data_IF_524380941554
#
_entry.id   IF_524380941554
#
_cell.length_a   1.000
_cell.length_b   1.000
_cell.length_c   1.000
_cell.angle_alpha   90.00
_cell.angle_beta   90.00
_cell.angle_gamma   90.00
#
_symmetry.space_group_name_H-M   'P 1'
#
loop_
_entity.id
_entity.type
_entity.pdbx_description
1 polymer ?
#
# COMPACT_ATOMS: atom_id res chain seq x y z
N UNK A 1 53.58 6.76 30.62
CA UNK A 1 54.27 5.70 30.39
C UNK A 1 55.98 5.53 30.12
N UNK A 2 56.05 6.75 28.62
CA UNK A 2 57.60 6.33 28.21
C UNK A 2 58.54 7.85 29.64
N UNK A 3 57.71 8.73 30.11
CA UNK A 3 58.37 9.37 31.22
C UNK A 3 58.88 9.22 32.40
N UNK A 4 57.68 8.00 32.90
CA UNK A 4 58.70 7.69 33.91
C UNK A 4 59.65 6.83 34.14
N UNK A 5 60.13 6.17 32.52
CA UNK A 5 60.79 5.24 32.21
C UNK A 5 62.00 6.28 32.07
N UNK A 6 62.08 6.90 31.26
CA UNK A 6 63.18 8.22 31.44
C UNK A 6 63.46 8.43 32.83
N UNK A 7 62.59 8.98 33.83
CA UNK A 7 62.90 9.43 35.37
C UNK A 7 63.25 8.36 36.09
N UNK A 8 63.01 6.88 35.92
CA UNK A 8 63.80 5.98 36.20
C UNK A 8 64.97 5.41 36.02
N UNK A 9 65.72 5.58 34.94
CA UNK A 9 67.12 5.52 33.88
C UNK A 9 67.64 6.74 34.24
N UNK A 10 67.38 7.71 34.50
CA UNK A 10 68.04 9.00 35.52
C UNK A 10 68.49 9.37 36.76
N UNK A 11 67.77 8.67 37.73
CA UNK A 11 67.64 8.13 38.98
C UNK A 11 68.87 6.78 39.27
N UNK A 12 69.49 6.03 38.30
CA UNK A 12 70.38 5.32 38.10
C UNK A 12 71.98 5.38 38.32
N UNK A 13 71.87 6.75 37.59
CA UNK A 13 73.27 7.50 37.78
C UNK A 13 74.00 8.12 38.46
N UNK A 14 72.89 8.99 39.48
CA UNK A 14 73.31 9.21 40.89
C UNK A 14 73.96 8.93 42.13
N UNK A 15 73.95 7.34 41.79
CA UNK A 15 74.00 6.88 43.27
C UNK A 15 75.95 6.27 42.73
N UNK A 16 76.31 7.15 43.88
CA UNK A 16 77.60 6.72 44.59
C UNK A 16 78.15 8.19 45.61
N UNK A 17 76.84 8.51 46.45
CA UNK A 17 77.06 9.09 47.50
C UNK A 17 75.88 9.95 48.34
N UNK A 18 74.35 9.59 47.73
CA UNK A 18 73.10 9.76 48.51
C UNK A 18 72.86 8.61 49.12
N UNK A 19 72.20 9.24 50.53
CA UNK A 19 71.53 8.37 51.81
C UNK A 19 70.74 7.91 50.73
N UNK A 20 70.31 6.48 51.05
CA UNK A 20 68.85 5.85 51.04
C UNK A 20 67.89 6.59 51.28
N UNK A 21 67.48 7.11 52.68
CA UNK A 21 66.72 7.91 52.87
C UNK A 21 66.49 9.51 51.67
N UNK A 22 67.36 9.89 51.27
CA UNK A 22 67.26 10.82 50.12
C UNK A 22 66.54 10.36 48.92
N UNK A 23 67.00 9.09 48.30
CA UNK A 23 66.31 8.61 47.17
C UNK A 23 64.61 8.51 47.90
N UNK A 24 64.40 7.77 48.83
CA UNK A 24 63.21 7.78 49.27
C UNK A 24 62.22 8.82 48.78
N UNK A 25 62.98 10.10 49.79
CA UNK A 25 62.25 11.51 49.81
C UNK A 25 61.98 11.81 48.25
N UNK A 26 62.69 11.61 47.18
CA UNK A 26 62.92 12.22 45.91
C UNK A 26 61.52 11.26 45.19
N UNK A 27 61.50 9.97 45.20
CA UNK A 27 60.71 8.86 45.13
C UNK A 27 59.50 9.49 45.44
N UNK A 28 59.00 9.42 46.59
CA UNK A 28 57.75 10.12 47.15
C UNK A 28 57.17 11.45 46.72
N UNK A 29 57.95 12.86 46.45
CA UNK A 29 57.82 13.53 45.78
C UNK A 29 57.34 13.68 44.58
N UNK A 30 57.91 12.87 43.45
CA UNK A 30 57.74 12.47 42.28
C UNK A 30 56.66 11.93 42.13
N UNK A 31 56.19 10.87 42.99
CA UNK A 31 55.22 9.89 42.96
C UNK A 31 53.84 11.34 43.68
N UNK A 32 53.86 11.79 44.45
CA UNK A 32 52.84 12.73 44.99
C UNK A 32 52.52 13.45 43.85
N UNK A 33 53.60 13.98 42.90
CA UNK A 33 53.48 14.91 41.85
C UNK A 33 52.51 14.55 40.51
N UNK A 34 52.84 13.26 40.68
CA UNK A 34 52.59 12.52 39.70
C UNK A 34 50.74 11.93 39.65
N UNK A 35 50.59 12.17 41.02
CA UNK A 35 49.16 11.65 41.42
C UNK A 35 48.22 13.16 41.06
N UNK A 36 49.00 14.23 41.84
CA UNK A 36 48.14 15.03 42.05
C UNK A 36 47.99 15.80 40.27
N UNK A 37 49.05 15.46 39.64
CA UNK A 37 48.84 15.86 37.97
C UNK A 37 47.79 14.29 37.32
N UNK A 38 47.61 13.50 37.82
CA UNK A 38 46.74 12.40 37.51
C UNK A 38 45.28 12.99 37.92
N UNK A 39 44.91 13.35 39.11
CA UNK A 39 43.68 14.17 40.18
C UNK A 39 43.36 15.23 39.30
N UNK A 40 44.32 16.02 38.55
CA UNK A 40 44.03 16.97 37.88
C UNK A 40 43.13 16.70 36.38
N UNK A 41 43.88 16.23 35.81
CA UNK A 41 43.78 15.65 34.52
C UNK A 41 41.98 14.47 34.22
N UNK A 42 42.27 13.80 35.56
CA UNK A 42 40.61 13.25 35.59
C UNK A 42 39.23 14.25 35.71
N UNK A 43 39.75 15.24 37.01
CA UNK A 43 38.54 16.39 36.89
C UNK A 43 38.52 17.20 35.82
N UNK A 44 39.61 17.65 34.64
CA UNK A 44 39.22 17.96 33.61
C UNK A 44 38.68 17.45 32.46
N UNK A 45 39.06 15.75 32.98
CA UNK A 45 38.42 15.02 32.01
C UNK A 45 36.84 14.72 32.52
N UNK A 46 36.65 14.91 33.34
CA UNK A 46 35.24 14.92 34.16
C UNK A 46 33.90 15.93 33.53
N UNK A 47 34.93 16.97 33.87
CA UNK A 47 34.42 18.66 33.29
C UNK A 47 33.98 18.35 31.85
N UNK A 48 34.43 18.24 30.81
CA UNK A 48 34.35 17.84 29.36
C UNK A 48 33.27 17.10 29.47
N UNK A 49 33.24 15.80 30.12
CA UNK A 49 32.05 14.84 29.39
C UNK A 49 30.94 15.35 29.50
N UNK A 50 30.42 16.08 31.37
CA UNK A 50 29.57 16.37 31.62
C UNK A 50 28.78 17.75 30.60
N UNK A 51 30.13 18.94 30.04
CA UNK A 51 29.97 19.57 29.04
C UNK A 51 29.56 19.14 27.74
N UNK A 52 29.51 18.20 27.21
CA UNK A 52 29.69 16.87 26.02
C UNK A 52 27.92 16.33 26.58
N UNK A 53 27.90 15.65 27.39
CA UNK A 53 26.73 15.44 28.06
C UNK A 53 25.60 16.62 27.98
N UNK A 54 25.48 17.77 28.02
CA UNK A 54 24.65 18.65 28.17
C UNK A 54 24.32 19.37 26.63
N UNK A 55 25.21 19.27 25.96
CA UNK A 55 25.72 19.64 24.64
C UNK A 55 24.40 18.40 23.74
N UNK A 56 24.85 17.61 24.07
CA UNK A 56 23.54 16.14 23.49
C UNK A 56 22.37 16.36 23.72
N UNK A 57 22.44 16.73 25.16
CA UNK A 57 20.64 17.10 25.47
C UNK A 57 20.00 18.29 24.97
N UNK A 58 20.67 19.45 24.91
CA UNK A 58 20.57 20.47 24.13
C UNK A 58 20.17 20.61 22.61
N UNK A 59 21.56 19.41 22.04
CA UNK A 59 20.64 18.99 20.59
C UNK A 59 19.50 17.93 20.49
N UNK A 60 19.61 17.35 21.53
CA UNK A 60 18.37 16.00 21.53
C UNK A 60 17.05 16.74 22.06
N UNK A 61 16.92 18.02 22.42
CA UNK A 61 15.41 18.82 22.84
C UNK A 61 15.01 19.68 21.47
N UNK A 62 16.76 20.31 20.92
CA UNK A 62 15.99 20.98 19.83
C UNK A 62 15.59 20.17 18.21
N UNK A 63 16.24 18.98 18.50
CA UNK A 63 16.06 17.82 16.92
C UNK A 63 14.65 17.84 17.79
N UNK A 64 14.10 17.24 18.78
CA UNK A 64 12.72 17.18 19.17
C UNK A 64 11.82 17.60 19.06
N UNK A 65 11.88 18.74 19.45
CA UNK A 65 10.90 20.58 19.52
C UNK A 65 10.89 20.22 17.76
N UNK A 66 11.68 20.84 17.05
CA UNK A 66 11.82 20.94 15.56
C UNK A 66 11.29 20.06 14.79
N UNK A 67 10.98 18.82 15.24
CA UNK A 67 10.67 17.29 14.54
C UNK A 67 9.57 17.25 15.13
N UNK A 68 8.73 17.81 16.05
CA UNK A 68 7.17 17.62 16.44
C UNK A 68 6.82 19.29 15.95
N UNK A 69 7.12 20.28 15.97
CA UNK A 69 6.82 21.02 15.59
C UNK A 69 6.30 21.13 13.58
N UNK A 70 7.82 21.03 13.49
CA UNK A 70 7.29 20.60 12.18
C UNK A 70 6.25 19.23 11.17
N UNK A 71 6.35 18.12 12.64
CA UNK A 71 5.20 17.29 12.19
C UNK A 71 4.01 17.87 11.96
N UNK A 72 3.88 17.98 12.66
CA UNK A 72 2.31 19.02 13.38
C UNK A 72 2.07 20.03 12.67
N UNK A 73 3.02 21.06 12.10
CA UNK A 73 2.40 21.79 10.77
C UNK A 73 2.64 20.94 9.67
N UNK A 74 3.65 19.75 9.63
CA UNK A 74 3.20 19.39 8.10
C UNK A 74 2.31 18.52 7.67
N UNK A 75 1.52 18.09 9.11
CA UNK A 75 0.19 16.90 8.91
C UNK A 75 -0.76 17.59 8.46
N UNK A 76 -1.11 18.87 9.45
CA UNK A 76 -2.34 20.00 8.83
C UNK A 76 -2.11 20.54 7.68
N UNK A 77 -1.64 20.45 7.29
CA UNK A 77 -0.67 21.24 5.64
C UNK A 77 -1.35 20.19 4.55
N UNK A 78 -1.44 19.30 4.32
CA UNK A 78 -1.93 17.71 3.73
C UNK A 78 -3.02 17.28 3.85
N UNK A 79 -3.27 17.45 5.15
CA UNK A 79 -4.97 16.56 5.42
C UNK A 79 -5.77 16.83 4.30
N UNK A 80 -5.77 18.58 3.84
CA UNK A 80 -6.83 18.45 2.96
C UNK A 80 -7.38 18.27 1.74
N UNK A 81 -5.62 17.30 1.33
CA UNK A 81 -5.42 16.73 0.29
C UNK A 81 -6.41 15.36 0.56
N UNK A 82 -6.89 15.07 1.63
CA UNK A 82 -7.17 13.49 1.78
C UNK A 82 -8.56 13.39 2.07
N UNK A 83 -9.19 12.62 1.48
CA UNK A 83 -10.56 12.52 1.54
C UNK A 83 -10.72 10.98 2.51
N UNK A 84 -11.79 10.65 2.81
CA UNK A 84 -12.71 9.75 3.25
C UNK A 84 -13.63 9.51 2.29
N UNK A 85 -13.88 8.45 1.69
CA UNK A 85 -14.89 7.47 0.60
C UNK A 85 -15.73 7.13 1.46
N UNK A 86 -16.69 7.27 0.90
CA UNK A 86 -18.13 6.34 1.30
C UNK A 86 -19.47 6.57 0.04
N UNK A 87 -20.34 6.21 0.35
CA UNK A 87 -21.72 6.27 -0.20
C UNK A 87 -22.66 6.44 0.32
N UNK A 88 -23.63 7.10 0.06
CA UNK A 88 -25.45 7.10 1.04
C UNK A 88 -25.78 5.64 0.23
N UNK A 89 -26.44 5.02 1.44
CA UNK A 89 -27.35 3.71 1.17
C UNK A 89 -28.75 4.31 0.77
N UNK A 90 -29.65 3.37 0.97
CA UNK A 90 -31.04 3.88 0.08
C UNK A 90 -31.89 4.63 1.45
N UNK A 91 -31.27 4.34 2.42
CA UNK A 91 -31.79 5.28 3.86
C UNK A 91 -31.26 6.57 4.22
N UNK A 92 -30.32 7.11 3.11
CA UNK A 92 -29.05 8.05 3.48
C UNK A 92 -27.94 8.21 4.41
N UNK A 93 -27.98 6.66 4.65
CA UNK A 93 -27.07 6.57 5.61
C UNK A 93 -25.17 6.79 4.60
N UNK A 94 -24.14 7.14 5.53
CA UNK A 94 -23.19 6.70 5.33
C UNK A 94 -22.15 5.96 5.56
N UNK A 95 -22.13 4.82 4.12
CA UNK A 95 -21.06 3.91 4.46
C UNK A 95 -19.77 4.27 4.10
N UNK A 96 -19.19 4.25 5.24
CA UNK A 96 -17.67 4.86 4.51
C UNK A 96 -16.63 3.29 4.11
N UNK A 97 -15.71 3.31 3.06
CA UNK A 97 -15.40 2.49 1.97
C UNK A 97 -13.89 2.60 2.12
N UNK A 98 -13.29 4.00 2.18
CA UNK A 98 -11.78 4.04 2.59
C UNK A 98 -11.47 4.89 2.54
N UNK A 99 -9.91 5.34 1.84
CA UNK A 99 -9.71 6.68 1.52
C UNK A 99 -9.12 6.92 0.67
N UNK A 100 -9.36 8.44 -0.09
CA UNK A 100 -8.28 9.02 -1.03
C UNK A 100 -8.01 9.61 -1.02
N UNK A 101 -6.69 10.42 -2.07
CA UNK A 101 -5.94 11.46 -2.27
C UNK A 101 -6.11 12.19 -3.35
N UNK A 102 -6.42 13.55 -3.20
CA UNK A 102 -6.76 15.05 -4.67
C UNK A 102 -5.17 14.72 -5.36
N UNK A 103 -5.62 14.68 -6.27
CA UNK A 103 -3.83 14.54 -7.26
C UNK A 103 -3.90 16.03 -7.98
N UNK A 104 -5.32 16.57 -7.88
CA UNK A 104 -5.25 17.83 -8.99
C UNK A 104 -6.44 18.83 -8.61
N UNK A 105 -5.43 19.79 -9.27
CA UNK A 105 -6.69 21.01 -8.58
C UNK A 105 -7.63 21.11 -8.48
N UNK A 106 -8.08 20.61 -9.87
CA UNK A 106 -9.75 20.70 -10.55
C UNK A 106 -10.46 19.32 -9.74
N UNK A 107 -9.70 18.44 -8.67
CA UNK A 107 -10.39 17.22 -7.82
C UNK A 107 -10.58 15.88 -8.31
N UNK A 108 -9.36 15.94 -9.11
CA UNK A 108 -9.25 14.18 -9.25
C UNK A 108 -9.03 13.53 -8.02
N UNK A 109 -9.33 12.47 -7.59
CA UNK A 109 -9.31 11.48 -6.64
C UNK A 109 -8.80 10.31 -7.15
N UNK A 110 -7.30 9.74 -6.33
CA UNK A 110 -6.76 8.34 -6.17
C UNK A 110 -6.85 7.61 -5.46
N UNK A 111 -7.70 6.18 -5.76
CA UNK A 111 -7.83 5.61 -4.30
C UNK A 111 -7.75 4.22 -4.65
N UNK A 112 -7.86 3.30 -4.19
CA UNK A 112 -8.11 1.73 -4.93
C UNK A 112 -9.22 1.26 -5.43
N UNK A 113 -9.11 0.28 -6.31
CA UNK A 113 -9.95 -0.22 -7.29
C UNK A 113 -11.23 -0.60 -6.49
N UNK A 114 -10.40 -1.58 -5.29
CA UNK A 114 -11.56 -2.60 -4.25
C UNK A 114 -12.50 -1.55 -3.59
N UNK A 115 -11.88 -0.16 -3.09
CA UNK A 115 -12.46 0.62 -2.41
C UNK A 115 -13.85 1.48 -2.83
N UNK A 116 -13.48 1.33 -4.32
CA UNK A 116 -14.72 2.34 -5.61
C UNK A 116 -15.62 1.70 -6.32
N UNK A 117 -15.45 0.28 -6.32
CA UNK A 117 -15.62 -0.64 -7.38
C UNK A 117 -17.77 -1.13 -6.67
N UNK A 118 -17.83 -1.08 -7.72
CA UNK A 118 -19.71 -0.94 -7.57
C UNK A 118 -20.75 -0.23 -7.53
N UNK A 119 -19.90 0.86 -7.09
CA UNK A 119 -20.46 2.57 -6.90
C UNK A 119 -20.43 3.41 -8.24
N UNK A 120 -21.01 4.45 -8.79
CA UNK A 120 -21.00 5.16 -9.05
C UNK A 120 -20.95 6.66 -9.22
N UNK A 121 -21.71 6.79 -7.68
CA UNK A 121 -21.24 7.89 -7.41
C UNK A 121 -20.78 8.09 -5.88
N UNK A 122 -19.92 8.95 -5.21
CA UNK A 122 -19.12 8.69 -3.75
C UNK A 122 -19.61 9.84 -3.01
N UNK A 123 -19.83 9.83 -1.82
CA UNK A 123 -19.87 10.40 -0.78
C UNK A 123 -18.70 10.76 -0.69
N UNK A 124 -17.74 12.29 -0.38
CA UNK A 124 -16.05 12.64 0.05
C UNK A 124 -16.83 13.70 1.38
N UNK A 125 -15.54 13.34 2.16
CA UNK A 125 -15.72 14.65 3.03
C UNK A 125 -14.19 14.32 3.04
N UNK A 126 -13.67 15.64 3.46
CA UNK A 126 -12.29 16.52 3.73
C UNK A 126 -11.79 16.68 5.02
N UNK A 127 -10.87 16.52 5.66
CA UNK A 127 -10.66 17.32 6.81
C UNK A 127 -11.64 18.20 7.63
N UNK A 128 -12.35 17.33 8.29
CA UNK A 128 -13.69 17.24 9.51
C UNK A 128 -13.36 16.00 10.16
N UNK A 129 -13.99 16.69 11.26
CA UNK A 129 -14.00 15.77 12.61
C UNK A 129 -16.02 15.41 12.11
N UNK A 130 -16.66 14.26 12.61
CA UNK A 130 -17.66 14.19 13.26
C UNK A 130 -17.63 14.01 13.86
N UNK A 131 -18.92 14.84 14.34
CA UNK A 131 -19.87 14.95 15.56
C UNK A 131 -21.05 14.85 15.68
N UNK A 132 -21.20 13.03 15.83
CA UNK A 132 -22.05 12.15 15.86
C UNK A 132 -23.65 13.08 16.76
N UNK A 133 -23.42 13.58 18.12
CA UNK A 133 -24.95 14.25 18.78
C UNK A 133 -25.42 15.63 18.05
N UNK A 134 -24.67 15.97 16.81
CA UNK A 134 -25.08 16.69 15.71
C UNK A 134 -25.01 15.82 14.48
N UNK A 135 -24.68 14.94 13.95
CA UNK A 135 -24.94 14.12 12.74
C UNK A 135 -24.05 15.40 11.84
N UNK A 136 -23.29 15.50 11.84
CA UNK A 136 -22.14 16.50 10.66
C UNK A 136 -20.61 16.61 11.10
N UNK A 137 -20.30 16.74 9.91
CA UNK A 137 -18.87 16.83 10.21
C UNK A 137 -18.38 18.75 10.11
N UNK A 138 -17.80 18.51 10.75
CA UNK A 138 -16.67 20.18 11.23
C UNK A 138 -15.56 20.27 11.00
N UNK A 139 -15.53 21.17 10.24
CA UNK A 139 -14.04 21.84 9.72
C UNK A 139 -13.55 22.29 11.43
N UNK A 140 -12.44 21.40 11.52
CA UNK A 140 -12.02 21.84 13.10
C UNK A 140 -11.14 22.90 13.11
N UNK A 141 -10.60 23.97 11.97
CA UNK A 141 -10.05 25.19 12.03
C UNK A 141 -10.93 26.34 12.26
N UNK A 142 -12.42 25.53 11.13
CA UNK A 142 -13.29 27.10 11.15
C UNK A 142 -14.25 26.78 12.55
N UNK A 143 -14.30 25.80 12.92
CA UNK A 143 -15.57 25.28 13.37
C UNK A 143 -17.19 25.62 12.57
N UNK A 144 -16.84 25.26 11.62
CA UNK A 144 -18.39 25.34 10.92
C UNK A 144 -18.63 23.95 10.12
N UNK A 145 -19.80 23.60 9.90
CA UNK A 145 -19.98 22.51 9.44
C UNK A 145 -19.60 22.36 7.53
N UNK A 146 -19.11 20.90 7.42
CA UNK A 146 -18.32 20.79 6.00
C UNK A 146 -19.31 20.20 5.54
N UNK A 147 -19.43 20.72 3.62
CA UNK A 147 -20.51 20.09 2.98
C UNK A 147 -19.63 19.13 2.33
N UNK A 148 -20.57 17.67 2.58
CA UNK A 148 -20.68 16.67 1.48
C UNK A 148 -19.94 17.00 0.62
N UNK A 149 -19.01 16.33 -0.05
CA UNK A 149 -19.00 16.72 -1.37
C UNK A 149 -19.01 15.23 -2.22
N UNK A 150 -19.38 15.05 -3.47
CA UNK A 150 -19.95 14.00 -4.40
C UNK A 150 -18.96 14.29 -5.28
N UNK A 151 -18.73 12.97 -5.23
CA UNK A 151 -17.85 12.51 -7.21
C UNK A 151 -18.32 11.26 -7.92
N UNK A 152 -17.99 11.55 -8.94
CA UNK A 152 -18.38 10.36 -10.13
C UNK A 152 -17.08 9.20 -10.48
N UNK A 153 -17.13 7.77 -10.83
CA UNK A 153 -16.60 6.82 -10.76
C UNK A 153 -16.06 7.44 -12.15
N UNK A 154 -14.49 7.40 -12.66
CA UNK A 154 -14.24 7.91 -13.84
C UNK A 154 -13.45 6.74 -14.85
N UNK A 155 -12.19 6.10 -14.18
CA UNK A 155 -11.91 4.47 -14.38
C UNK A 155 -11.35 3.88 -13.19
N UNK A 156 -11.14 2.82 -13.83
CA UNK A 156 -10.03 1.85 -12.79
C UNK A 156 -9.48 1.01 -13.74
N UNK A 157 -8.53 0.28 -12.78
CA UNK A 157 -7.70 -1.05 -13.52
C UNK A 157 -7.41 -2.08 -12.00
N UNK A 158 -8.71 -2.83 -11.88
CA UNK A 158 -8.21 -3.96 -11.29
C UNK A 158 -7.21 -4.76 -11.12
N UNK A 159 -6.40 -4.89 -12.31
CA UNK A 159 -4.85 -5.40 -12.08
C UNK A 159 -4.33 -4.48 -11.19
N UNK A 160 -4.09 -3.36 -11.03
CA UNK A 160 -3.21 -2.54 -10.06
C UNK A 160 -3.91 -1.99 -9.13
N UNK A 161 -5.63 -2.04 -8.38
CA UNK A 161 -6.17 -1.93 -7.44
C UNK A 161 -6.55 -0.36 -7.66
N UNK A 162 -6.66 0.40 -8.47
CA UNK A 162 -6.45 1.48 -8.68
C UNK A 162 -8.20 2.01 -8.88
N UNK A 163 -8.31 3.33 -8.76
CA UNK A 163 -9.70 3.73 -9.44
C UNK A 163 -9.50 5.21 -9.61
N UNK A 164 -9.78 6.13 -10.09
CA UNK A 164 -10.04 7.87 -10.24
C UNK A 164 -11.15 8.14 -10.26
N UNK A 165 -11.46 9.00 -9.50
CA UNK A 165 -13.14 9.62 -8.97
C UNK A 165 -12.54 11.35 -9.23
N UNK A 166 -13.72 11.67 -9.92
CA UNK A 166 -13.39 12.96 -9.89
C UNK A 166 -15.01 14.20 -9.35
N UNK A 167 -14.60 14.68 -8.37
CA UNK A 167 -15.10 15.61 -7.49
C UNK A 167 -16.46 16.42 -8.52
N UNK A 168 -17.01 16.77 -8.55
CA UNK A 168 -18.53 17.68 -8.78
C UNK A 168 -18.36 19.05 -8.07
N UNK A 169 -17.58 19.49 -8.52
CA UNK A 169 -17.26 20.94 -7.97
C UNK A 169 -16.31 21.78 -8.52
N UNK A 170 -16.75 23.18 -9.02
CA UNK A 170 -16.35 24.09 -9.58
C UNK A 170 -15.28 24.55 -8.70
N UNK A 171 -14.69 24.22 -7.33
CA UNK A 171 -13.63 24.75 -6.93
C UNK A 171 -12.78 24.26 -6.95
N UNK A 172 -11.28 24.88 -6.87
CA UNK A 172 -9.69 24.58 -6.60
C UNK A 172 -9.73 23.62 -5.05
N UNK A 173 -8.91 22.44 -5.26
CA UNK A 173 -8.53 21.75 -4.01
C UNK A 173 -7.59 21.58 -4.06
N UNK A 174 -6.82 21.69 -2.79
CA UNK A 174 -5.49 21.35 -2.18
C UNK A 174 -5.44 20.21 -3.22
N UNK A 175 -3.85 20.12 -3.96
CA UNK A 175 -3.72 18.43 -3.95
C UNK A 175 -2.22 18.14 -3.92
N UNK A 176 -1.90 16.73 -3.85
CA UNK A 176 -0.68 16.30 -3.42
C UNK A 176 0.58 15.89 -5.33
N UNK A 177 1.44 16.24 -4.83
CA UNK A 177 2.62 16.08 -6.09
C UNK A 177 3.04 14.67 -5.96
N UNK A 178 3.55 14.14 -7.26
CA UNK A 178 4.14 12.97 -7.37
C UNK A 178 5.21 12.94 -6.72
N UNK A 179 6.11 12.03 -5.82
CA UNK A 179 7.65 11.64 -5.42
C UNK A 179 8.36 11.09 -6.51
N UNK A 180 9.67 11.02 -7.01
CA UNK A 180 10.52 10.94 -7.86
C UNK A 180 10.77 9.32 -7.20
N UNK A 181 11.98 8.48 -8.12
CA UNK A 181 12.38 7.19 -7.63
C UNK A 181 12.98 7.45 -6.02
N UNK A 182 12.94 6.44 -5.49
CA UNK A 182 13.02 6.13 -3.96
C UNK A 182 14.03 5.16 -3.97
N UNK A 183 14.15 4.84 -2.57
CA UNK A 183 15.37 3.70 -1.99
C UNK A 183 14.81 3.17 -0.29
N UNK A 184 14.35 1.57 -0.37
CA UNK A 184 14.73 1.28 1.25
C UNK A 184 15.57 2.46 2.25
N UNK A 185 14.61 2.69 3.16
CA UNK A 185 15.12 3.35 4.22
C UNK A 185 14.42 5.11 4.13
N UNK A 186 14.09 5.19 2.86
CA UNK A 186 13.33 6.34 2.74
C UNK A 186 11.92 6.52 4.07
N UNK A 187 12.39 7.53 4.76
CA UNK A 187 11.28 7.73 5.59
C UNK A 187 9.57 8.46 4.99
N UNK A 188 8.91 7.58 5.43
CA UNK A 188 7.38 7.36 4.82
C UNK A 188 5.97 8.11 6.42
N UNK A 189 5.29 8.63 5.13
CA UNK A 189 3.68 8.73 6.64
C UNK A 189 2.95 8.58 5.88
N UNK A 190 1.77 7.76 6.31
CA UNK A 190 0.71 7.46 5.63
C UNK A 190 -0.93 8.12 6.36
N UNK A 191 -1.70 9.26 5.48
CA UNK A 191 -2.90 10.10 5.73
C UNK A 191 -3.82 9.29 5.53
N UNK A 192 -4.92 8.98 6.50
CA UNK A 192 -5.94 8.17 5.72
C UNK A 192 -6.78 7.96 7.23
N UNK A 193 -8.31 7.68 6.77
CA UNK A 193 -9.18 7.55 7.94
C UNK A 193 -9.63 5.95 7.83
N UNK A 194 -8.97 5.12 9.01
CA UNK A 194 -9.02 4.16 9.30
C UNK A 194 -10.23 4.07 10.12
N UNK A 195 -11.24 3.20 9.97
CA UNK A 195 -12.23 2.53 10.97
C UNK A 195 -11.86 2.55 12.20
N UNK A 196 -10.81 2.16 12.65
CA UNK A 196 -10.34 2.68 14.22
C UNK A 196 -10.08 4.05 14.71
N UNK A 197 -10.35 4.91 13.54
CA UNK A 197 -10.18 6.31 14.16
C UNK A 197 -11.55 7.20 13.97
N UNK A 198 -12.46 6.21 14.02
CA UNK A 198 -13.70 6.50 13.94
C UNK A 198 -13.90 8.00 13.27
N UNK A 199 -13.90 7.86 12.25
CA UNK A 199 -14.06 8.97 10.81
C UNK A 199 -13.13 9.81 11.40
N UNK A 200 -12.20 9.96 12.15
CA UNK A 200 -11.27 10.86 12.16
C UNK A 200 -9.33 10.70 11.05
N UNK A 201 -9.03 11.49 10.90
CA UNK A 201 -7.95 11.50 9.97
C UNK A 201 -6.63 11.05 11.18
N UNK A 202 -5.86 9.82 10.54
CA UNK A 202 -5.00 9.57 11.54
C UNK A 202 -3.60 9.89 10.33
N UNK A 203 -2.26 9.94 11.43
CA UNK A 203 -1.39 9.84 10.55
C UNK A 203 -0.24 8.66 11.25
N UNK A 204 0.16 7.73 10.64
CA UNK A 204 1.13 6.71 11.00
C UNK A 204 2.87 6.87 10.02
N UNK A 205 4.01 6.76 10.70
CA UNK A 205 5.08 7.13 9.66
C UNK A 205 5.74 5.58 10.55
N UNK A 206 6.91 5.10 8.95
CA UNK A 206 7.60 4.44 9.14
C UNK A 206 8.67 4.54 7.83
N UNK A 207 9.35 3.77 7.26
CA UNK A 207 10.24 3.42 6.73
C UNK A 207 9.87 2.43 5.27
N UNK A 208 10.29 3.02 4.16
CA UNK A 208 10.20 2.01 2.93
C UNK A 208 11.28 0.51 3.34
N UNK A 209 10.90 -0.76 2.99
CA UNK A 209 11.26 -1.65 3.67
C UNK A 209 12.39 -2.69 2.57
N UNK A 210 11.08 -2.45 1.70
CA UNK A 210 11.19 -3.16 0.49
C UNK A 210 11.10 -2.41 -0.54
N UNK A 211 11.16 -2.83 -1.76
CA UNK A 211 11.11 -2.37 -3.44
C UNK A 211 10.54 -3.05 -3.64
N UNK A 212 10.04 -4.30 -3.79
CA UNK A 212 9.29 -5.52 -4.21
C UNK A 212 8.70 -6.32 -2.95
N UNK A 213 7.28 -6.38 -3.50
CA UNK A 213 6.51 -7.51 -2.95
C UNK A 213 6.05 -8.95 -4.02
N UNK A 214 6.39 -10.19 -3.41
CA UNK A 214 5.59 -11.20 -4.01
C UNK A 214 4.85 -12.19 -3.45
N UNK A 215 3.61 -11.34 -3.03
CA UNK A 215 2.23 -12.21 -2.33
C UNK A 215 1.21 -11.50 -3.10
N UNK A 216 0.92 -12.67 -3.20
CA UNK A 216 -0.86 -12.82 -3.23
C UNK A 216 -1.60 -12.25 -2.11
N UNK A 217 -2.48 -11.13 -2.41
CA UNK A 217 -3.36 -11.16 -1.99
C UNK A 217 -4.82 -11.30 -3.06
N UNK A 218 -5.97 -11.48 -3.02
CA UNK A 218 -7.02 -11.66 -3.66
C UNK A 218 -7.59 -10.17 -4.58
N UNK A 219 -6.58 -8.90 -3.94
CA UNK A 219 -7.03 -7.74 -4.50
C UNK A 219 -5.81 -7.05 -5.38
N UNK A 220 -5.15 -7.52 -6.36
CA UNK A 220 -3.93 -6.85 -6.31
C UNK A 220 -3.05 -7.37 -7.25
N UNK A 221 -2.63 -6.05 -7.62
CA UNK A 221 -1.51 -5.88 -8.42
C UNK A 221 -0.32 -6.71 -8.84
N UNK A 222 -0.04 -7.08 -10.21
CA UNK A 222 1.14 -7.75 -10.23
C UNK A 222 2.75 -7.21 -8.79
N UNK A 223 2.96 -8.11 -7.87
CA UNK A 223 4.05 -7.64 -7.39
C UNK A 223 5.04 -7.15 -7.66
N UNK A 224 5.36 -6.36 -9.09
CA UNK A 224 6.40 -6.02 -9.58
C UNK A 224 6.53 -4.36 -9.67
N UNK A 225 5.24 -3.52 -9.32
CA UNK A 225 4.62 -2.16 -9.19
C UNK A 225 4.30 -1.65 -7.46
N UNK A 226 4.84 -2.79 -6.31
CA UNK A 226 4.58 -2.58 -5.33
C UNK A 226 6.01 -2.25 -4.52
N UNK A 227 5.68 -1.53 -3.14
CA UNK A 227 6.75 -1.79 -2.24
C UNK A 227 6.23 -1.78 -0.62
N UNK A 228 7.33 -2.45 0.53
CA UNK A 228 6.56 -2.90 1.66
C UNK A 228 7.12 -1.41 2.35
N UNK A 229 6.25 -1.42 3.31
CA UNK A 229 6.74 0.07 4.90
C UNK A 229 6.58 0.04 5.63
N UNK A 230 7.01 0.53 6.87
CA UNK A 230 6.58 -0.16 8.28
C UNK A 230 5.76 1.05 9.14
N UNK A 231 5.27 2.08 8.03
CA UNK A 231 4.38 2.72 8.60
C UNK A 231 2.80 1.91 8.81
N UNK A 232 2.50 2.10 10.20
CA UNK A 232 1.04 0.69 10.14
C UNK A 232 -0.09 1.41 9.73
N UNK A 233 -0.72 0.59 9.10
CA UNK A 233 -1.91 0.75 8.46
C UNK A 233 -3.28 -0.07 8.90
N UNK A 234 -4.49 0.42 8.65
CA UNK A 234 -5.51 -0.35 9.08
C UNK A 234 -7.09 -0.66 8.21
N UNK A 235 -7.71 -1.02 8.59
CA UNK A 235 -9.38 -1.53 7.50
C UNK A 235 -9.40 0.76 7.61
N UNK A 236 -9.84 0.47 6.26
CA UNK A 236 -9.99 2.43 5.68
C UNK A 236 -8.95 2.51 5.18
N UNK A 237 -7.73 2.27 5.63
CA UNK A 237 -6.21 2.88 5.02
C UNK A 237 -6.53 2.83 3.37
N UNK A 238 -7.18 1.29 3.03
CA UNK A 238 -7.26 1.29 1.72
C UNK A 238 -7.10 2.94 0.73
N UNK A 239 -6.15 2.92 -0.03
CA UNK A 239 -6.04 4.45 -0.97
C UNK A 239 -5.86 5.44 -0.25
N UNK A 240 -5.29 5.52 0.73
CA UNK A 240 -4.40 6.45 1.33
C UNK A 240 -3.20 6.49 0.70
N UNK A 241 -2.61 7.37 0.56
CA UNK A 241 -1.23 7.85 0.37
C UNK A 241 -0.08 7.60 1.11
N UNK A 242 0.61 7.19 0.63
CA UNK A 242 2.22 7.11 1.59
C UNK A 242 3.17 8.74 0.96
N UNK A 243 3.55 9.27 1.69
CA UNK A 243 4.14 10.48 1.67
C UNK A 243 5.13 10.26 2.18
N UNK A 244 6.14 11.11 1.55
CA UNK A 244 7.34 11.53 1.58
C UNK A 244 7.48 12.41 2.63
N UNK A 245 8.69 13.06 3.12
CA UNK A 245 8.74 14.15 3.69
C UNK A 245 8.27 15.75 3.60
N UNK A 246 8.53 15.31 2.36
CA UNK A 246 8.36 16.99 1.53
C UNK A 246 6.65 16.76 1.25
N UNK A 247 5.91 15.82 1.69
CA UNK A 247 4.68 15.82 1.34
C UNK A 247 3.76 15.00 -0.24
N UNK A 248 5.18 14.47 -0.92
CA UNK A 248 4.84 14.00 -2.18
C UNK A 248 4.47 12.27 -2.13
N UNK A 249 3.82 12.05 -2.72
CA UNK A 249 2.70 10.54 -2.80
C UNK A 249 4.21 9.71 -3.72
N UNK A 250 4.81 8.78 -2.72
CA UNK A 250 5.75 7.52 -3.19
C UNK A 250 4.78 6.64 -3.30
N UNK A 251 3.61 6.48 -2.98
CA UNK A 251 3.12 5.47 -3.38
C UNK A 251 1.37 5.35 -2.53
N UNK A 252 0.40 4.60 -3.09
CA UNK A 252 -0.81 4.06 -2.40
C UNK A 252 -1.10 3.02 -2.14
N UNK A 253 -1.35 3.04 -0.60
CA UNK A 253 -1.55 1.65 0.63
C UNK A 253 -2.95 0.82 -0.49
N UNK A 254 -2.71 0.20 -0.10
CA UNK A 254 -3.50 -1.11 -0.66
C UNK A 254 -4.04 -2.33 0.28
N UNK A 255 -2.80 -2.94 1.04
CA UNK A 255 -3.41 -3.95 2.10
C UNK A 255 -1.76 -4.04 2.93
N UNK A 256 -2.47 -4.97 4.48
CA UNK A 256 -0.90 -5.10 5.04
C UNK A 256 -1.16 -6.59 5.39
N UNK A 257 0.29 -7.17 5.45
CA UNK A 257 0.70 -8.25 5.76
C UNK A 257 0.50 -8.35 7.86
N UNK A 258 0.09 -9.37 8.37
CA UNK A 258 0.60 -9.09 9.58
C UNK A 258 0.55 -10.84 10.06
N UNK A 259 1.50 -11.06 11.38
CA UNK A 259 1.27 -12.20 11.88
C UNK A 259 0.38 -12.44 12.95
N UNK A 260 0.12 -14.15 12.79
CA UNK A 260 -1.15 -13.91 14.01
C UNK A 260 -0.74 -13.45 15.59
N UNK A 261 0.25 -14.35 15.46
CA UNK A 261 0.94 -12.91 17.02
C UNK A 261 0.86 -11.79 17.04
N UNK A 262 0.45 -10.87 16.02
CA UNK A 262 1.10 -9.42 16.34
C UNK A 262 2.18 -9.08 16.40
N UNK A 263 3.20 -9.48 16.17
CA UNK A 263 4.67 -9.67 16.66
C UNK A 263 5.67 -9.15 15.60
N UNK A 264 4.68 -8.77 14.35
CA UNK A 264 5.55 -8.51 12.87
C UNK A 264 4.24 -7.82 11.51
N UNK A 265 4.44 -6.61 11.22
CA UNK A 265 3.47 -6.08 10.48
C UNK A 265 4.15 -5.31 9.11
N UNK A 266 3.99 -5.66 8.27
CA UNK A 266 4.54 -4.59 6.67
C UNK A 266 3.08 -4.31 5.96
N UNK A 267 3.08 -3.03 5.62
CA UNK A 267 2.11 -2.47 5.35
C UNK A 267 2.51 -1.96 3.06
N UNK A 268 1.70 -2.49 2.45
CA UNK A 268 2.29 -2.34 1.26
C UNK A 268 1.69 -1.05 0.69
N UNK A 269 2.30 -1.06 -0.56
CA UNK A 269 1.88 0.68 -1.49
C UNK A 269 2.10 -0.15 -2.86
N UNK A 270 1.22 0.49 -3.79
CA UNK A 270 1.20 0.66 -5.11
C UNK A 270 2.97 1.82 -5.20
N UNK A 271 3.11 1.46 -6.32
CA UNK A 271 4.37 2.44 -6.39
C UNK A 271 4.06 3.30 -7.28
N UNK A 272 4.24 4.80 -6.66
CA UNK A 272 3.96 6.00 -7.55
C UNK A 272 4.10 6.37 -9.03
N UNK A 273 5.05 5.73 -9.81
CA UNK A 273 5.49 5.67 -11.00
C UNK A 273 4.50 5.19 -11.70
N UNK A 274 3.88 3.14 -11.40
CA UNK A 274 3.08 2.88 -12.45
C UNK A 274 1.66 3.76 -12.27
N UNK A 275 1.35 4.27 -10.88
CA UNK A 275 0.24 4.91 -10.61
C UNK A 275 0.04 6.07 -11.40
N UNK A 276 1.60 7.11 -11.70
CA UNK A 276 1.31 7.97 -12.01
C UNK A 276 0.76 8.46 -13.62
N UNK A 277 2.35 6.57 -14.21
CA UNK A 277 1.73 6.40 -15.59
C UNK A 277 0.22 5.76 -16.24
N UNK A 278 -0.51 5.22 -15.34
CA UNK A 278 -1.95 4.80 -15.06
C UNK A 278 -2.64 5.59 -15.16
N UNK A 279 -2.17 6.63 -14.61
CA UNK A 279 -3.54 7.91 -14.39
C UNK A 279 -3.28 8.72 -15.61
N UNK A 280 -2.18 9.58 -16.01
CA UNK A 280 -1.90 9.82 -17.06
C UNK A 280 -2.30 9.73 -18.41
N UNK A 281 -1.89 7.77 -18.55
CA UNK A 281 -2.09 7.60 -20.35
C UNK A 281 -3.45 7.05 -19.98
N UNK A 282 -4.14 6.70 -19.14
CA UNK A 282 -5.37 6.21 -19.36
C UNK A 282 -6.58 6.56 -18.33
N UNK A 283 -6.60 6.39 -16.91
CA UNK A 283 -7.54 7.12 -16.39
C UNK A 283 -8.30 8.23 -16.12
N UNK A 284 -7.34 9.23 -16.48
CA UNK A 284 -7.47 10.32 -16.54
C UNK A 284 -8.62 11.13 -17.87
N UNK A 285 -8.31 9.55 -19.16
CA UNK A 285 -9.06 9.96 -20.02
C UNK A 285 -10.40 8.93 -20.33
N UNK A 286 -10.31 8.95 -19.28
CA UNK A 286 -12.07 7.64 -18.90
C UNK A 286 -11.65 6.58 -19.54
N UNK A 287 -10.40 5.98 -19.38
CA UNK A 287 -9.94 4.60 -19.94
C UNK A 287 -9.56 3.51 -18.80
N UNK A 288 -10.05 2.58 -18.48
CA UNK A 288 -9.79 1.02 -17.93
C UNK A 288 -8.23 0.79 -17.89
N UNK A 289 -7.82 0.59 -17.42
CA UNK A 289 -6.16 0.20 -17.76
C UNK A 289 -6.10 -1.18 -17.02
N UNK A 290 -5.32 -2.18 -17.93
CA UNK A 290 -5.80 -3.39 -17.76
C UNK A 290 -7.13 -3.91 -17.05
N UNK A 291 -8.23 -3.22 -17.68
CA UNK A 291 -9.52 -3.50 -17.23
C UNK A 291 -10.03 -4.09 -18.36
N UNK A 292 -11.47 -5.24 -18.65
CA UNK A 292 -11.78 -5.09 -19.97
C UNK A 292 -13.02 -4.99 -19.49
N UNK A 293 -13.13 -4.34 -18.29
CA UNK A 293 -14.32 -4.37 -17.36
C UNK A 293 -15.53 -5.23 -16.51
N UNK A 294 -14.47 -5.92 -16.60
CA UNK A 294 -14.93 -7.23 -15.23
C UNK A 294 -14.85 -6.58 -13.88
N UNK A 295 -15.61 -7.32 -13.26
CA UNK A 295 -15.45 -7.42 -11.47
C UNK A 295 -15.79 -8.85 -11.40
N UNK A 296 -14.88 -9.62 -10.44
CA UNK A 296 -15.16 -11.22 -10.09
C UNK A 296 -14.13 -11.38 -9.30
N UNK A 297 -14.25 -12.64 -8.68
CA UNK A 297 -13.76 -13.50 -7.67
C UNK A 297 -12.66 -14.81 -8.43
N UNK A 298 -11.63 -14.79 -8.23
CA UNK A 298 -11.32 -16.17 -8.47
C UNK A 298 -11.91 -17.30 -7.43
N UNK A 299 -12.34 -18.67 -8.07
CA UNK A 299 -12.54 -19.40 -7.16
C UNK A 299 -12.49 -20.92 -8.09
N UNK A 300 -12.83 -21.97 -6.86
CA UNK A 300 -12.15 -23.35 -6.98
C UNK A 300 -13.84 -24.11 -6.15
N UNK A 301 -13.80 -24.95 -7.41
CA UNK A 301 -15.17 -26.33 -7.04
C UNK A 301 -14.37 -26.80 -6.66
N UNK A 302 -13.84 -27.57 -5.53
CA UNK A 302 -13.36 -28.95 -4.89
C UNK A 302 -14.38 -30.09 -5.17
N UNK A 303 -13.98 -31.21 -5.89
CA UNK A 303 -15.04 -32.70 -6.00
C UNK A 303 -14.38 -33.91 -5.43
N UNK A 304 -14.73 -34.04 -4.24
CA UNK A 304 -14.27 -35.38 -3.55
C UNK A 304 -14.92 -36.36 -3.72
N UNK A 305 -14.18 -37.06 -4.40
CA UNK A 305 -14.40 -38.43 -5.55
C UNK A 305 -14.22 -39.70 -4.47
N UNK A 306 -14.85 -41.13 -4.47
CA UNK A 306 -15.11 -42.20 -3.85
C UNK A 306 -13.64 -43.09 -4.26
N UNK A 307 -13.34 -42.78 -5.04
CA UNK A 307 -11.87 -42.95 -5.62
C UNK A 307 -10.73 -42.83 -4.66
N UNK A 308 -10.58 -41.16 -4.62
CA UNK A 308 -9.60 -40.68 -4.02
C UNK A 308 -8.96 -39.77 -5.16
N UNK A 309 -8.99 -40.09 -6.23
CA UNK A 309 -9.18 -39.04 -7.38
C UNK A 309 -9.86 -37.47 -7.25
N UNK A 310 -9.48 -36.50 -6.17
CA UNK A 310 -10.06 -35.32 -6.10
C UNK A 310 -9.81 -34.55 -7.31
N UNK A 311 -10.62 -33.91 -7.63
CA UNK A 311 -10.82 -32.83 -9.00
C UNK A 311 -10.94 -31.48 -8.30
N UNK A 312 -10.62 -30.61 -8.78
CA UNK A 312 -10.63 -28.56 -8.71
C UNK A 312 -10.96 -28.16 -10.41
N UNK A 313 -11.89 -27.48 -9.84
CA UNK A 313 -12.39 -26.68 -10.94
C UNK A 313 -12.28 -25.44 -11.30
N UNK A 314 -10.97 -24.62 -11.10
CA UNK A 314 -10.72 -23.41 -10.66
C UNK A 314 -11.66 -22.51 -12.01
N UNK A 315 -11.82 -21.52 -11.78
CA UNK A 315 -12.63 -20.55 -12.50
C UNK A 315 -12.64 -18.64 -12.04
N UNK A 316 -12.93 -17.97 -12.84
CA UNK A 316 -13.02 -16.31 -12.57
C UNK A 316 -14.60 -15.88 -12.75
N UNK A 317 -15.47 -15.67 -11.29
CA UNK A 317 -16.37 -15.76 -11.37
C UNK A 317 -16.85 -13.84 -11.22
N UNK A 318 -17.77 -14.03 -12.27
CA UNK A 318 -18.29 -12.51 -13.05
C UNK A 318 -19.14 -11.82 -11.77
N UNK A 319 -19.03 -11.21 -11.02
CA UNK A 319 -19.62 -10.05 -10.18
C UNK A 319 -20.37 -9.23 -11.05
N UNK A 320 -19.91 -8.14 -11.60
CA UNK A 320 -20.55 -7.61 -12.18
C UNK A 320 -19.53 -6.58 -14.14
N UNK A 321 -20.40 -6.20 -14.79
CA UNK A 321 -19.99 -5.64 -15.60
C UNK A 321 -19.60 -4.11 -16.11
N UNK A 322 -18.87 -3.99 -16.31
CA UNK A 322 -18.77 -1.84 -15.73
C UNK A 322 -19.56 -1.74 -17.30
N UNK A 323 -20.53 -0.32 -17.57
CA UNK A 323 -20.46 -0.11 -18.48
C UNK A 323 -19.99 0.83 -19.34
N UNK A 324 -19.96 0.34 -20.76
CA UNK A 324 -19.00 0.94 -21.55
C UNK A 324 -17.96 0.33 -21.70
N UNK A 325 -17.93 -0.57 -20.95
CA UNK A 325 -15.84 -1.76 -20.98
C UNK A 325 -16.47 -2.16 -22.57
N UNK A 326 -15.65 -3.27 -22.51
CA UNK A 326 -15.04 -4.05 -23.74
C UNK A 326 -15.51 -5.35 -23.71
N UNK A 327 -16.17 -5.27 -22.28
CA UNK A 327 -16.63 -6.79 -21.63
C UNK A 327 -18.40 -6.45 -21.99
N UNK A 328 -18.90 -4.78 -21.83
CA UNK A 328 -20.17 -5.24 -22.20
C UNK A 328 -20.30 -5.03 -23.51
N UNK A 329 -19.64 -4.79 -24.50
CA UNK A 329 -19.57 -4.59 -25.62
C UNK A 329 -19.58 -5.78 -26.46
N UNK A 330 -18.91 -7.02 -25.55
CA UNK A 330 -19.02 -7.91 -26.16
C UNK A 330 -19.66 -9.11 -25.53
N UNK A 331 -20.90 -8.73 -24.81
CA UNK A 331 -21.96 -8.91 -23.81
C UNK A 331 -22.05 -9.91 -22.86
N UNK A 332 -20.74 -9.82 -22.46
CA UNK A 332 -20.92 -10.50 -21.13
C UNK A 332 -21.58 -10.10 -20.17
N UNK A 333 -21.96 -11.07 -19.48
CA UNK A 333 -23.07 -10.71 -18.05
C UNK A 333 -22.63 -10.75 -16.95
N UNK A 334 -23.55 -10.39 -15.59
CA UNK A 334 -23.24 -10.77 -14.52
C UNK A 334 -23.36 -12.50 -13.84
N UNK A 335 -22.35 -13.05 -13.30
CA UNK A 335 -23.40 -14.11 -13.15
C UNK A 335 -22.72 -15.13 -13.84
N UNK A 336 -21.75 -15.03 -14.65
CA UNK A 336 -21.03 -16.40 -15.51
C UNK A 336 -19.56 -16.58 -15.24
N UNK A 337 -19.48 -17.43 -15.65
CA UNK A 337 -17.70 -17.93 -15.24
C UNK A 337 -16.67 -18.19 -16.35
N UNK A 338 -15.89 -17.45 -16.04
CA UNK A 338 -14.71 -17.28 -17.09
C UNK A 338 -13.85 -18.46 -16.80
N UNK A 339 -14.13 -19.20 -17.94
CA UNK A 339 -12.76 -20.28 -17.77
C UNK A 339 -11.35 -20.14 -18.38
N UNK A 340 -11.70 -19.61 -20.02
CA UNK A 340 -10.42 -19.54 -20.59
C UNK A 340 -10.31 -17.76 -21.23
N UNK A 341 -9.54 -17.37 -21.79
CA UNK A 341 -8.70 -16.35 -22.03
C UNK A 341 -8.20 -16.51 -22.97
N UNK A 342 -8.58 -16.59 -24.33
CA UNK A 342 -7.99 -17.30 -25.59
C UNK A 342 -7.61 -18.32 -25.53
N UNK A 343 -6.52 -19.02 -25.77
CA UNK A 343 -5.70 -20.37 -25.21
C UNK A 343 -5.61 -20.43 -23.98
N UNK A 344 -5.58 -20.04 -23.18
CA UNK A 344 -4.84 -20.29 -22.13
C UNK A 344 -6.35 -20.34 -20.66
N UNK A 345 -6.43 -21.64 -20.01
CA UNK A 345 -7.05 -21.78 -19.06
C UNK A 345 -6.94 -20.65 -17.69
N UNK A 346 -7.62 -20.49 -17.43
CA UNK A 346 -7.90 -19.06 -15.99
C UNK A 346 -7.38 -19.61 -14.94
N UNK A 347 -7.23 -21.64 -14.99
CA UNK A 347 -6.34 -21.79 -13.62
C UNK A 347 -5.92 -22.94 -13.83
N UNK A 348 -4.84 -22.77 -14.86
CA UNK A 348 -3.46 -23.60 -14.93
C UNK A 348 -2.59 -23.72 -14.52
N UNK A 349 -2.40 -22.54 -13.75
CA UNK A 349 -0.56 -22.31 -12.99
C UNK A 349 -1.24 -22.79 -11.68
N UNK A 350 -0.46 -24.58 -11.79
CA UNK A 350 0.03 -25.39 -10.86
C UNK A 350 0.93 -24.83 -9.66
N UNK A 351 -0.11 -24.21 -8.62
CA UNK A 351 0.75 -23.65 -7.72
C UNK A 351 1.25 -25.06 -6.13
N UNK A 352 1.08 -25.75 -6.72
CA UNK A 352 1.49 -26.82 -5.74
C UNK A 352 2.85 -26.95 -5.11
N UNK A 353 3.97 -26.29 -5.49
CA UNK A 353 4.95 -25.56 -4.99
C UNK A 353 5.30 -24.59 -3.89
N UNK A 354 4.08 -24.02 -3.29
CA UNK A 354 3.93 -22.44 -2.37
C UNK A 354 2.52 -23.11 -1.70
N UNK A 355 2.34 -23.85 -1.25
CA UNK A 355 1.54 -25.16 -0.33
C UNK A 355 -0.39 -24.27 -0.24
N UNK A 356 -0.38 -23.03 -0.99
CA UNK A 356 -1.75 -22.47 -0.84
C UNK A 356 -2.63 -23.37 -1.80
N UNK A 357 -3.90 -23.42 -1.35
CA UNK A 357 -4.60 -24.52 -2.35
C UNK A 357 -5.22 -24.21 -3.52
N UNK A 358 -4.70 -23.74 -4.74
CA UNK A 358 -4.71 -23.71 -5.66
C UNK A 358 -6.03 -22.69 -7.39
N UNK A 359 -5.94 -21.72 -6.21
CA UNK A 359 -7.00 -20.93 -6.53
C UNK A 359 -6.51 -20.37 -7.54
N UNK A 360 -7.52 -19.64 -8.64
CA UNK A 360 -6.53 -19.16 -10.02
C UNK A 360 -6.19 -17.26 -9.34
N UNK A 361 -5.45 -17.21 -10.10
CA UNK A 361 -5.05 -15.71 -9.30
C UNK A 361 -5.60 -14.68 -9.92
N UNK A 362 -6.00 -13.85 -9.46
CA UNK A 362 -6.44 -12.25 -10.27
C UNK A 362 -5.31 -12.13 -11.09
N UNK A 363 -4.02 -12.36 -10.44
CA UNK A 363 -2.38 -11.81 -11.22
C UNK A 363 -2.76 -12.46 -12.40
N UNK A 364 -2.86 -13.95 -12.63
CA UNK A 364 -3.03 -14.16 -13.50
C UNK A 364 -4.12 -14.06 -14.83
N UNK A 365 -5.42 -13.91 -14.66
CA UNK A 365 -6.09 -13.06 -15.23
C UNK A 365 -5.52 -11.48 -16.12
N UNK A 366 -4.65 -10.80 -14.77
CA UNK A 366 -4.09 -9.76 -15.20
C UNK A 366 -2.96 -9.84 -15.91
N UNK A 367 -2.04 -10.52 -16.45
CA UNK A 367 -1.18 -10.88 -16.55
C UNK A 367 -1.28 -11.09 -18.04
N UNK A 368 -2.41 -12.52 -18.58
CA UNK A 368 -3.25 -12.58 -19.97
C UNK A 368 -3.76 -11.66 -20.19
N UNK A 369 -4.10 -10.51 -19.49
CA UNK A 369 -4.81 -9.47 -20.13
C UNK A 369 -3.52 -7.83 -20.94
N UNK A 370 -3.09 -8.55 -19.87
CA UNK A 370 -1.42 -7.40 -20.30
C UNK A 370 -0.74 -7.86 -21.74
N UNK A 371 -0.55 -9.26 -21.74
CA UNK A 371 -0.17 -9.69 -22.64
C UNK A 371 -0.93 -9.72 -24.03
N UNK A 372 -1.87 -9.99 -23.67
CA UNK A 372 -2.77 -9.34 -24.74
C UNK A 372 -2.80 -8.35 -25.55
N UNK A 373 -3.19 -7.03 -24.37
CA UNK A 373 -3.01 -5.59 -24.83
C UNK A 373 -1.81 -5.39 -25.23
N UNK A 374 -0.61 -5.54 -25.03
CA UNK A 374 0.88 -5.82 -25.64
C UNK A 374 0.99 -6.05 -26.74
N UNK A 375 -0.15 -7.03 -27.29
CA UNK A 375 0.28 -8.03 -28.45
C UNK A 375 -0.26 -7.45 -29.69
N UNK A 376 -0.08 -7.59 -31.07
CA UNK A 376 -0.75 -7.05 -32.05
C UNK A 376 -1.67 -7.74 -32.20
N UNK A 377 -2.43 -8.83 -31.92
CA UNK A 377 -3.95 -9.20 -31.80
C UNK A 377 -4.76 -7.90 -31.75
N UNK A 378 -5.84 -7.49 -32.32
CA UNK A 378 -6.58 -6.90 -32.22
C UNK A 378 -8.30 -7.44 -31.54
N UNK A 379 -8.30 -8.80 -31.33
CA UNK A 379 -9.50 -9.45 -30.83
C UNK A 379 -8.61 -10.74 -30.09
N UNK A 380 -9.56 -11.16 -28.69
CA UNK A 380 -9.13 -12.53 -28.28
C UNK A 380 -10.82 -12.78 -27.83
N UNK A 381 -10.59 -13.88 -28.23
CA UNK A 381 -12.02 -15.09 -27.61
C UNK A 381 -11.58 -15.68 -26.01
N UNK A 382 -13.07 -15.19 -25.21
CA UNK A 382 -13.07 -15.90 -23.91
C UNK A 382 -14.19 -16.81 -23.89
N UNK A 383 -13.75 -18.34 -23.26
CA UNK A 383 -14.81 -18.98 -23.24
C UNK A 383 -15.54 -19.10 -22.25
N UNK A 384 -16.55 -18.72 -21.88
CA UNK A 384 -17.57 -18.15 -20.49
C UNK A 384 -18.60 -19.55 -20.35
N UNK A 385 -19.06 -19.50 -19.36
CA UNK A 385 -20.62 -20.28 -19.40
C UNK A 385 -21.20 -19.50 -17.97
N UNK A 386 -22.82 -19.43 -19.16
CA UNK A 386 -23.92 -18.74 -18.87
C UNK A 386 -24.13 -19.88 -17.57
N UNK A 387 -24.66 -19.07 -16.41
CA UNK A 387 -25.42 -19.74 -15.10
C UNK A 387 -26.79 -19.55 -15.29
N UNK A 388 -27.57 -18.69 -16.62
CA UNK A 388 -28.91 -18.53 -16.53
C UNK A 388 -29.56 -19.50 -17.84
N UNK A 389 -28.10 -19.44 -18.85
CA UNK A 389 -28.79 -20.57 -20.24
C UNK A 389 -28.00 -22.55 -19.73
N UNK A 390 -27.31 -22.23 -18.67
CA UNK A 390 -26.92 -23.51 -18.65
C UNK A 390 -25.56 -23.72 -19.63
N UNK A 391 -25.26 -22.98 -20.43
CA UNK A 391 -24.73 -23.67 -21.96
C UNK A 391 -23.34 -22.85 -22.09
N UNK A 392 -22.43 -23.51 -22.48
CA UNK A 392 -20.97 -22.71 -23.01
C UNK A 392 -21.01 -21.95 -24.18
N UNK A 393 -20.33 -20.40 -24.40
CA UNK A 393 -19.78 -20.15 -25.20
C UNK A 393 -19.22 -18.94 -25.33
N UNK A 394 -18.37 -18.31 -26.48
CA UNK A 394 -17.39 -17.70 -26.97
C UNK A 394 -17.84 -16.45 -26.76
N UNK A 395 -17.58 -15.41 -26.39
CA UNK A 395 -17.31 -14.05 -27.00
C UNK A 395 -16.15 -13.30 -26.74
N UNK A 396 -16.15 -12.60 -28.25
CA UNK A 396 -15.16 -11.68 -28.05
C UNK A 396 -14.64 -10.50 -28.08
N UNK A 397 -13.97 -10.36 -27.41
CA UNK A 397 -13.38 -8.74 -27.06
C UNK A 397 -12.65 -8.33 -27.86
N UNK A 398 -12.40 -6.73 -28.42
CA UNK A 398 -11.94 -5.79 -29.32
C UNK A 398 -11.25 -4.56 -28.66
N UNK A 399 -10.02 -4.80 -29.28
CA UNK A 399 -9.45 -3.50 -28.68
C UNK A 399 -9.62 -2.06 -29.15
N UNK A 400 -10.52 -2.02 -30.59
CA UNK A 400 -11.27 -1.42 -31.06
C UNK A 400 -12.50 -1.01 -30.97
N UNK A 401 -13.10 -2.07 -29.75
CA UNK A 401 -14.61 -1.45 -29.38
C UNK A 401 -15.67 -2.09 -30.47
N UNK A 402 -15.31 -3.07 -31.60
CA UNK A 402 -16.36 -3.77 -32.04
C UNK A 402 -16.85 -4.96 -31.62
N UNK A 403 -18.16 -4.81 -31.26
CA UNK A 403 -19.16 -5.47 -31.22
C UNK A 403 -18.98 -7.41 -31.97
N UNK A 404 -19.00 -8.10 -31.46
CA UNK A 404 -19.34 -9.38 -32.08
C UNK A 404 -20.66 -10.17 -31.31
N UNK A 405 -21.26 -10.90 -32.30
CA UNK A 405 -22.32 -11.76 -31.51
C UNK A 405 -21.75 -13.18 -30.78
N UNK A 406 -21.84 -13.27 -29.58
CA UNK A 406 -21.12 -14.66 -28.83
C UNK A 406 -21.92 -15.71 -29.45
N UNK A 407 -21.22 -17.22 -29.67
CA UNK A 407 -21.38 -17.81 -30.07
C UNK A 407 -21.40 -18.93 -28.94
N UNK A 408 -22.43 -20.17 -28.89
CA UNK A 408 -22.75 -21.62 -28.47
C UNK A 408 -21.28 -22.56 -28.62
N UNK A 409 -20.84 -23.49 -27.52
CA UNK A 409 -20.11 -24.54 -28.34
C UNK A 409 -20.10 -25.48 -27.28
N UNK A 410 -19.49 -26.58 -27.39
CA UNK A 410 -19.22 -27.80 -26.66
C UNK A 410 -18.37 -27.40 -25.29
N UNK A 411 -19.10 -28.23 -24.05
CA UNK A 411 -18.08 -28.09 -22.93
C UNK A 411 -16.74 -28.59 -23.41
N UNK A 412 -15.90 -27.52 -22.94
CA UNK A 412 -14.07 -27.62 -23.52
C UNK A 412 -13.56 -28.42 -22.05
N UNK A 413 -14.72 -29.01 -21.38
CA UNK A 413 -14.17 -30.06 -19.94
C UNK A 413 -14.42 -31.54 -20.30
N UNK A 414 -13.25 -32.57 -20.45
CA UNK A 414 -13.39 -33.80 -20.80
C UNK A 414 -13.59 -34.74 -19.38
N UNK A 415 -13.28 -34.26 -18.25
CA UNK A 415 -13.32 -34.27 -16.92
C UNK A 415 -14.96 -33.83 -16.07
N UNK A 416 -15.37 -32.56 -16.57
CA UNK A 416 -16.36 -31.99 -15.96
C UNK A 416 -17.51 -32.29 -16.20
N UNK A 417 -18.94 -32.68 -16.23
CA UNK A 417 -20.34 -32.61 -16.31
C UNK A 417 -20.80 -31.19 -16.71
N UNK A 418 -21.96 -31.02 -17.09
CA UNK A 418 -22.77 -29.59 -17.13
C UNK A 418 -22.84 -29.46 -15.64
N UNK A 419 -23.57 -30.70 -15.02
CA UNK A 419 -23.76 -30.75 -13.73
C UNK A 419 -23.08 -30.58 -12.79
N UNK A 420 -22.02 -30.18 -13.02
CA UNK A 420 -20.80 -30.10 -11.74
C UNK A 420 -20.47 -28.82 -12.60
N UNK A 421 -19.99 -28.25 -13.28
CA UNK A 421 -20.41 -26.81 -13.52
C UNK A 421 -21.40 -25.90 -13.17
N UNK A 422 -22.73 -26.55 -13.12
CA UNK A 422 -23.88 -26.00 -12.49
C UNK A 422 -23.64 -25.83 -11.46
N UNK A 423 -23.07 -26.65 -10.39
CA UNK A 423 -22.83 -26.49 -8.62
C UNK A 423 -21.63 -24.96 -8.84
N UNK A 424 -20.99 -24.52 -9.78
CA UNK A 424 -20.17 -23.72 -9.37
C UNK A 424 -21.86 -22.37 -9.14
N UNK A 425 -22.19 -22.52 -9.97
CA UNK A 425 -23.01 -21.62 -10.63
C UNK A 425 -24.02 -21.11 -9.05
N UNK A 426 -24.10 -22.17 -8.49
CA UNK A 426 -25.59 -22.61 -7.45
C UNK A 426 -24.91 -22.12 -5.69
N UNK A 427 -23.16 -22.06 -5.95
CA UNK A 427 -22.28 -21.61 -4.79
C UNK A 427 -21.66 -20.40 -5.03
N UNK A 428 -22.53 -19.55 -5.63
CA UNK A 428 -21.70 -18.08 -6.56
C UNK A 428 -23.11 -17.10 -5.47
N UNK A 429 -24.55 -17.88 -4.99
CA UNK A 429 -25.41 -17.00 -4.62
C UNK A 429 -25.92 -17.21 -3.69
#
# INVERSE_FOLDING_TARGET
MRYFIAFLISLVFVSCSTSQDEIQSQIDIAVDKALKQKESDTQLLEEKIVNLEQKIDEFNEINNDNKKSQFFTWGTEYFKSIVDIGYLDADDNLVELGTGAIISSDGYVITNYHVATGQKEFALFNYSEYYPEQNKWIDPETNQPVDMLTADWIAGSICYDLALLKINSEKEFPNLNWYGDFEPGLEVFTLGYPAVGQGEITVSNGVVSSLRYFGDTQWTAPGYDTFGHTAPIFFGNSGSPVLSEDGKIVGINYTAYQEEDESFSISYAIDNQIIQKIVDEYLINGKDYLSIGLDGEAKNLYFFLPDGDDRNLPFYSITSVHPGSIAEIAKIESNELLFFFGDYYVGQNDFSDFGTDGYPMLSDLCSLISDWEESSEQTIELILYSCYLEEFYIATLSKSGESYEPYLVDNPFSDFTENDINLACQNDT
#
